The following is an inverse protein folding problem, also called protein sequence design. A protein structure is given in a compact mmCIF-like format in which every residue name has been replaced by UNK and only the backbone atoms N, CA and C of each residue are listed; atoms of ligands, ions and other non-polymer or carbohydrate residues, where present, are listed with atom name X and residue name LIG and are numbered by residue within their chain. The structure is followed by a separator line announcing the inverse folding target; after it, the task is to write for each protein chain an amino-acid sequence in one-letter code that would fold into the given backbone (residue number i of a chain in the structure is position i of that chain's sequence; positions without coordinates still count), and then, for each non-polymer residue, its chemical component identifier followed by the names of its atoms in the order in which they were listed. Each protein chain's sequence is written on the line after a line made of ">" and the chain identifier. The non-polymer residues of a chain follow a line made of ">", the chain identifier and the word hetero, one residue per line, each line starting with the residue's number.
data_IF_865295888873
#
_entry.id   IF_865295888873
#
_cell.length_a   1.000
_cell.length_b   1.000
_cell.length_c   1.000
_cell.angle_alpha   90.00
_cell.angle_beta   90.00
_cell.angle_gamma   90.00
#
_symmetry.space_group_name_H-M   'P 1'
#
loop_
_entity.id
_entity.type
_entity.pdbx_description
1 polymer ?
#
# COMPACT_ATOMS: atom_id res chain seq x y z
N UNK A 1 7.50 9.35 16.31
CA UNK A 1 7.08 7.53 14.70
C UNK A 1 5.89 7.58 15.06
N UNK A 2 5.15 7.82 16.68
CA UNK A 2 3.56 7.81 16.10
C UNK A 2 2.78 8.75 14.94
N UNK A 3 3.53 9.68 14.70
CA UNK A 3 3.06 11.05 14.24
C UNK A 3 3.09 10.51 12.34
N UNK A 4 4.03 9.79 12.45
CA UNK A 4 4.16 9.42 10.68
C UNK A 4 3.79 8.30 10.38
N UNK A 5 2.74 7.53 11.53
CA UNK A 5 1.92 6.33 11.32
C UNK A 5 0.20 6.70 10.99
N UNK A 6 0.07 7.75 11.77
CA UNK A 6 -1.17 8.61 11.66
C UNK A 6 -2.65 7.66 12.38
N UNK A 7 -1.51 7.03 13.57
CA UNK A 7 -2.52 5.96 14.61
C UNK A 7 -2.01 4.75 14.24
N UNK A 8 -1.87 4.14 13.09
CA UNK A 8 -2.19 3.11 12.68
C UNK A 8 -0.56 1.89 12.87
N UNK A 9 -1.20 1.03 13.25
CA UNK A 9 0.30 -0.14 13.94
C UNK A 9 0.98 -0.84 12.70
N UNK A 10 1.46 -0.27 11.53
CA UNK A 10 2.33 -0.42 10.43
C UNK A 10 3.42 -0.56 10.40
N UNK A 11 4.46 -1.29 10.18
CA UNK A 11 5.52 -0.76 9.66
C UNK A 11 6.45 0.42 9.42
N UNK A 12 7.18 1.45 9.80
CA UNK A 12 7.79 2.17 9.12
C UNK A 12 8.00 2.18 7.88
N UNK A 13 8.33 1.31 7.23
CA UNK A 13 8.83 1.09 5.78
C UNK A 13 7.76 1.02 4.96
N UNK A 14 6.16 0.22 5.52
CA UNK A 14 4.68 0.34 4.81
C UNK A 14 4.39 1.51 5.05
N UNK A 15 4.68 2.58 5.85
CA UNK A 15 4.29 3.79 5.40
C UNK A 15 5.19 4.56 4.75
N UNK A 16 5.83 4.70 4.83
CA UNK A 16 6.68 5.47 3.79
C UNK A 16 6.23 4.53 2.02
N UNK A 17 6.45 3.17 1.81
CA UNK A 17 5.55 3.00 0.82
C UNK A 17 4.19 3.50 0.70
N UNK A 18 3.44 3.87 1.09
CA UNK A 18 2.38 3.97 1.20
C UNK A 18 2.01 5.53 1.17
N UNK A 19 3.20 6.29 1.40
CA UNK A 19 2.98 7.90 1.26
C UNK A 19 3.45 7.99 0.06
N UNK A 20 4.76 7.14 -0.02
CA UNK A 20 4.98 7.83 -1.82
C UNK A 20 4.42 7.26 -2.92
N UNK A 21 3.98 5.40 -2.56
CA UNK A 21 2.69 5.54 -3.70
C UNK A 21 1.53 6.66 -3.92
N UNK A 22 1.11 6.85 -2.97
CA UNK A 22 -0.05 8.40 -2.55
C UNK A 22 0.65 9.40 -3.72
N UNK A 23 1.32 10.11 -3.30
CA UNK A 23 2.12 10.81 -3.75
C UNK A 23 2.20 10.91 -5.24
N UNK A 24 3.15 9.55 -5.71
CA UNK A 24 2.79 9.21 -7.21
C UNK A 24 2.08 8.66 -7.57
N UNK A 25 0.51 8.54 -7.45
CA UNK A 25 -0.59 8.00 -7.77
C UNK A 25 -0.45 7.21 -8.20
N UNK A 26 0.42 6.40 -7.06
CA UNK A 26 0.43 5.15 -7.32
C UNK A 26 -0.12 3.67 -7.38
N UNK A 27 -0.12 2.68 -7.52
CA UNK A 27 -0.60 1.34 -7.23
C UNK A 27 0.11 0.67 -6.39
N UNK A 28 -0.16 -0.20 -5.12
CA UNK A 28 0.54 -0.79 -3.88
C UNK A 28 0.47 -2.59 -4.70
N UNK A 29 1.13 -2.72 -5.14
CA UNK A 29 0.99 -4.22 -5.05
C UNK A 29 1.63 -5.09 -3.66
N UNK A 30 0.43 -6.01 -2.89
CA UNK A 30 0.84 -6.08 -1.91
C UNK A 30 -0.22 -7.43 -1.37
N UNK A 31 0.67 -8.37 -1.04
CA UNK A 31 -0.54 -9.51 -0.15
C UNK A 31 -0.72 -9.36 1.15
N UNK A 32 0.22 -8.37 1.90
CA UNK A 32 -0.15 -7.90 2.77
C UNK A 32 -1.51 -7.00 3.81
N UNK A 33 -1.91 -7.42 4.55
CA UNK A 33 -3.07 -7.10 5.00
C UNK A 33 -2.90 -5.94 5.69
N UNK A 34 -2.35 -5.44 5.99
CA UNK A 34 -1.72 -4.16 6.41
C UNK A 34 -2.24 -2.96 5.95
N UNK A 35 -1.88 -2.88 4.32
CA UNK A 35 -2.03 -2.09 3.37
C UNK A 35 -3.26 -1.80 2.85
N UNK A 36 -4.00 -2.74 3.33
CA UNK A 36 -5.72 -2.87 3.23
C UNK A 36 -6.48 -1.99 3.40
N UNK A 37 -5.50 -1.59 5.06
CA UNK A 37 -6.39 -0.55 6.51
C UNK A 37 -6.31 1.24 5.60
N UNK A 38 -5.01 1.16 4.41
CA UNK A 38 -5.09 2.22 3.97
C UNK A 38 -5.86 2.76 3.09
N UNK A 39 -6.93 3.51 3.28
CA UNK A 39 -8.46 3.44 2.57
C UNK A 39 -8.67 4.60 1.36
N UNK A 40 -7.47 5.01 1.60
CA UNK A 40 -7.29 6.48 1.29
C UNK A 40 -5.94 6.03 -0.62
N UNK A 41 -5.64 4.87 -0.80
CA UNK A 41 -4.26 4.50 -1.79
C UNK A 41 -5.06 3.15 -2.54
N UNK A 42 -4.47 2.84 -3.50
CA UNK A 42 -4.73 1.70 -4.43
C UNK A 42 -4.27 0.85 -4.47
N UNK A 43 -4.45 -0.34 -3.80
CA UNK A 43 -3.68 -1.68 -3.55
C UNK A 43 -4.63 -2.64 -4.55
N UNK A 44 -3.46 -3.71 -4.77
CA UNK A 44 -3.82 -4.93 -5.22
C UNK A 44 -3.03 -5.86 -4.50
N UNK A 45 -3.53 -7.18 -4.55
CA UNK A 45 -2.96 -8.20 -4.59
C UNK A 45 -1.67 -8.66 -5.58
N UNK A 46 -0.71 -9.74 -5.51
CA UNK A 46 -0.34 -9.77 -6.66
C UNK A 46 -0.98 -11.21 -7.84
N UNK A 47 -1.27 -11.66 -7.15
CA UNK A 47 -2.82 -12.13 -8.15
C UNK A 47 -3.60 -11.48 -8.43
N UNK A 48 -3.74 -10.26 -8.13
CA UNK A 48 -4.55 -9.00 -8.51
C UNK A 48 -3.85 -8.46 -9.88
N UNK A 49 -2.73 -8.05 -10.01
CA UNK A 49 -1.74 -7.65 -10.88
C UNK A 49 -1.51 -8.95 -12.17
N UNK A 50 -1.46 -9.80 -11.91
CA UNK A 50 -0.88 -11.02 -13.05
C UNK A 50 -2.37 -11.20 -13.36
N UNK A 51 -3.76 -10.99 -12.87
CA UNK A 51 -5.11 -11.23 -14.42
C UNK A 51 -4.89 -9.86 -15.20
N UNK A 52 -3.74 -8.41 -15.00
CA UNK A 52 -3.70 -7.70 -15.49
C UNK A 52 -2.88 -7.42 -16.81
N UNK A 53 -1.83 -8.40 -16.16
CA UNK A 53 -0.90 -8.34 -17.32
C UNK A 53 -1.10 -8.98 -18.52
N UNK A 54 -0.89 -8.70 -19.98
CA UNK A 54 -1.01 -9.40 -20.93
C UNK A 54 0.25 -11.02 -20.95
N UNK A 55 -0.49 -11.72 -21.75
CA UNK A 55 0.15 -13.10 -21.42
C UNK A 55 1.41 -13.19 -22.45
#
# INVERSE_FOLDING_TARGET
>A
MRELKGGYVIPIADVFIAANAHLERSIVISDDAEFKWLHEMKTLAEKGLASRLPR
#
